data_IF_688518223123
#
_entry.id   IF_688518223123
#
_cell.length_a   1.000
_cell.length_b   1.000
_cell.length_c   1.000
_cell.angle_alpha   90.00
_cell.angle_beta   90.00
_cell.angle_gamma   90.00
#
_symmetry.space_group_name_H-M   'P 1'
#
loop_
_entity.id
_entity.type
_entity.pdbx_description
1 polymer ?
#
# COMPACT_ATOMS: atom_id res chain seq x y z
N UNK A 1 29.17 -41.76 38.05
CA UNK A 1 29.18 -40.83 39.89
C UNK A 1 29.60 -39.65 39.65
N UNK A 2 29.22 -38.86 40.38
CA UNK A 2 28.66 -37.39 40.80
C UNK A 2 27.70 -36.52 39.92
N UNK A 3 26.67 -36.75 40.15
CA UNK A 3 25.78 -35.54 41.63
C UNK A 3 26.66 -34.50 41.47
N UNK A 4 26.31 -33.07 41.40
CA UNK A 4 26.09 -32.09 41.66
C UNK A 4 25.03 -31.55 41.12
N UNK A 5 23.63 -30.98 42.40
CA UNK A 5 23.36 -29.95 43.20
C UNK A 5 22.54 -28.56 42.41
N UNK A 6 21.66 -28.55 42.95
CA UNK A 6 20.09 -27.78 42.56
C UNK A 6 20.69 -26.63 43.06
N UNK A 7 20.79 -25.45 43.53
CA UNK A 7 19.94 -24.47 44.28
C UNK A 7 19.10 -23.47 44.36
N UNK A 8 18.21 -23.35 44.75
CA UNK A 8 17.00 -22.11 44.05
C UNK A 8 18.10 -21.02 44.93
N UNK A 9 17.16 -19.90 44.19
CA UNK A 9 17.34 -18.25 44.97
C UNK A 9 16.44 -17.46 44.85
N UNK A 10 15.56 -17.43 46.10
CA UNK A 10 14.52 -16.63 46.34
C UNK A 10 14.05 -15.27 46.03
N UNK A 11 12.74 -15.22 45.91
CA UNK A 11 12.16 -14.01 45.83
C UNK A 11 12.62 -13.08 46.53
N UNK A 12 12.25 -11.92 46.73
CA UNK A 12 12.10 -10.20 47.27
C UNK A 12 11.17 -9.57 46.59
N UNK A 13 9.96 -10.03 47.55
CA UNK A 13 8.81 -8.67 46.91
C UNK A 13 9.56 -7.90 47.77
N UNK A 14 8.95 -6.45 46.70
CA UNK A 14 9.43 -4.98 48.04
C UNK A 14 8.06 -4.43 47.48
N UNK A 15 7.07 -4.14 47.76
CA UNK A 15 5.92 -3.33 47.65
C UNK A 15 6.44 -1.38 48.26
N UNK A 16 6.09 -0.95 47.10
CA UNK A 16 6.18 0.60 47.78
C UNK A 16 4.64 0.97 47.11
N UNK A 17 3.37 1.08 48.05
CA UNK A 17 2.40 2.12 47.97
C UNK A 17 2.61 3.42 47.74
N UNK A 18 2.30 4.25 46.63
CA UNK A 18 2.05 5.87 47.15
C UNK A 18 0.76 5.95 46.32
N UNK A 19 -0.10 6.68 47.71
CA UNK A 19 -1.39 6.86 47.16
C UNK A 19 -1.24 8.73 46.96
N UNK A 20 -2.46 9.59 46.64
CA UNK A 20 -2.77 10.84 46.93
C UNK A 20 -2.58 12.09 45.93
N UNK A 21 -4.06 12.16 44.94
CA UNK A 21 -3.98 12.68 44.32
C UNK A 21 -4.82 13.46 43.48
N UNK A 22 -5.76 13.49 44.20
CA UNK A 22 -6.90 13.42 42.84
C UNK A 22 -7.18 15.51 42.80
N UNK A 23 -6.87 15.78 41.92
CA UNK A 23 -7.74 16.98 41.41
C UNK A 23 -8.62 16.96 40.31
N UNK A 24 -10.30 17.34 40.96
CA UNK A 24 -10.70 17.24 39.57
C UNK A 24 -11.48 18.91 39.29
N UNK A 25 -10.69 19.03 37.89
CA UNK A 25 -11.27 20.36 37.42
C UNK A 25 -12.69 20.24 36.54
N UNK A 26 -14.14 21.34 36.99
CA UNK A 26 -14.96 21.68 36.64
C UNK A 26 -14.90 21.30 35.32
N UNK A 27 -16.58 21.68 35.26
CA UNK A 27 -17.05 21.33 33.47
C UNK A 27 -17.07 23.06 32.95
N UNK A 28 -16.21 23.98 31.93
CA UNK A 28 -16.68 24.77 31.11
C UNK A 28 -17.97 24.78 30.95
N UNK A 29 -18.64 25.89 30.76
CA UNK A 29 -20.14 26.40 29.99
C UNK A 29 -20.21 26.33 29.14
N UNK A 30 -21.52 25.74 28.20
CA UNK A 30 -21.47 25.55 26.61
C UNK A 30 -21.82 27.52 26.32
N UNK A 31 -21.33 27.54 25.28
CA UNK A 31 -21.88 29.05 25.14
C UNK A 31 -22.85 28.87 23.44
N UNK A 32 -23.69 28.98 23.72
CA UNK A 32 -25.09 29.15 22.84
C UNK A 32 -24.68 30.17 21.37
N UNK A 33 -24.98 30.11 20.40
CA UNK A 33 -24.81 30.54 19.39
C UNK A 33 -25.63 30.33 18.13
N UNK A 34 -26.86 31.27 18.41
CA UNK A 34 -27.36 31.16 16.55
C UNK A 34 -27.49 30.67 15.70
N UNK A 35 -28.63 30.29 15.37
CA UNK A 35 -29.65 29.97 14.48
C UNK A 35 -29.72 30.68 13.21
N UNK A 36 -29.28 30.54 12.23
CA UNK A 36 -29.59 30.76 10.73
C UNK A 36 -30.04 29.90 9.55
N UNK A 37 -31.14 30.46 9.83
CA UNK A 37 -32.20 29.51 8.72
C UNK A 37 -32.12 30.24 7.21
N UNK A 38 -32.41 29.36 6.00
CA UNK A 38 -32.19 30.25 4.82
C UNK A 38 -33.74 30.40 4.49
N UNK A 39 -33.07 31.69 3.70
CA UNK A 39 -34.67 32.95 3.02
C UNK A 39 -35.17 32.24 2.49
N UNK A 40 -36.02 31.60 1.48
CA UNK A 40 -37.10 31.68 0.71
C UNK A 40 -36.96 32.65 0.06
N UNK A 41 -36.63 32.60 -1.12
CA UNK A 41 -36.04 33.18 -2.48
C UNK A 41 -36.88 32.83 -3.11
N UNK A 42 -38.78 34.01 -3.76
CA UNK A 42 -39.98 33.66 -3.88
C UNK A 42 -39.58 33.08 -6.40
N UNK A 43 -40.16 32.37 -6.37
CA UNK A 43 -40.85 32.03 -7.79
C UNK A 43 -41.32 33.25 -8.64
N UNK A 44 -40.71 33.91 -9.40
CA UNK A 44 -41.31 34.30 -10.63
C UNK A 44 -41.47 33.88 -11.99
N UNK A 45 -42.77 33.04 -11.98
CA UNK A 45 -42.60 32.82 -13.72
C UNK A 45 -42.69 33.95 -14.86
N UNK A 46 -42.23 34.02 -15.77
CA UNK A 46 -42.39 35.05 -16.96
C UNK A 46 -42.14 33.94 -18.12
N UNK A 47 -43.38 33.29 -18.31
CA UNK A 47 -43.25 33.04 -20.02
C UNK A 47 -43.22 33.97 -21.06
N UNK A 48 -41.68 33.37 -21.86
CA UNK A 48 -41.50 34.33 -22.99
C UNK A 48 -40.44 32.93 -23.99
N UNK A 49 -41.69 32.89 -24.95
CA UNK A 49 -41.13 32.07 -26.43
C UNK A 49 -40.32 33.00 -27.31
N UNK A 50 -39.42 32.36 -27.38
CA UNK A 50 -38.04 32.53 -28.25
C UNK A 50 -38.22 31.82 -29.34
N UNK A 51 -38.30 32.18 -30.67
CA UNK A 51 -37.89 31.23 -31.84
C UNK A 51 -36.80 30.91 -32.36
N UNK A 52 -36.35 28.93 -32.38
CA UNK A 52 -35.08 28.52 -32.63
C UNK A 52 -34.51 28.93 -33.86
N UNK A 53 -33.40 29.93 -33.67
CA UNK A 53 -32.62 29.86 -34.18
C UNK A 53 -30.81 29.36 -33.71
N UNK A 54 -30.48 28.10 -35.02
CA UNK A 54 -29.71 27.47 -34.55
C UNK A 54 -28.44 28.34 -34.27
N UNK A 55 -27.67 28.67 -33.26
CA UNK A 55 -26.40 29.02 -33.12
C UNK A 55 -25.46 27.33 -32.93
N UNK A 56 -24.65 27.91 -33.68
CA UNK A 56 -23.05 26.58 -33.82
C UNK A 56 -22.93 26.12 -32.59
N UNK A 57 -22.72 24.94 -32.09
CA UNK A 57 -22.03 24.57 -31.19
C UNK A 57 -20.87 25.10 -31.30
N UNK A 58 -20.00 25.60 -30.44
CA UNK A 58 -18.73 26.44 -30.81
C UNK A 58 -17.55 24.87 -30.39
N UNK A 59 -18.26 23.55 -29.54
CA UNK A 59 -17.37 22.46 -29.15
C UNK A 59 -17.14 21.59 -30.06
N UNK A 60 -17.93 21.85 -31.63
CA UNK A 60 -17.54 21.00 -32.34
C UNK A 60 -16.29 21.18 -33.37
N UNK A 61 -15.18 20.76 -33.03
CA UNK A 61 -13.86 20.68 -33.37
C UNK A 61 -12.57 20.44 -32.44
N UNK A 62 -13.13 20.61 -31.16
CA UNK A 62 -11.76 19.82 -30.18
C UNK A 62 -11.82 18.78 -30.11
N UNK A 63 -10.93 17.89 -30.52
CA UNK A 63 -10.30 17.30 -30.67
C UNK A 63 -9.92 17.14 -29.37
N UNK A 64 -10.37 16.57 -28.27
CA UNK A 64 -10.21 16.68 -26.24
C UNK A 64 -8.44 15.88 -26.98
N UNK A 65 -7.56 17.06 -27.15
CA UNK A 65 -6.16 15.98 -26.89
C UNK A 65 -6.30 15.45 -25.60
N UNK A 66 -6.06 13.72 -25.49
CA UNK A 66 -5.92 13.24 -24.46
C UNK A 66 -4.42 13.66 -23.29
N UNK A 67 -4.29 14.88 -22.55
CA UNK A 67 -3.30 15.31 -21.72
C UNK A 67 -2.34 14.17 -21.57
N UNK A 68 -2.40 12.93 -21.36
CA UNK A 68 -1.50 12.26 -21.17
C UNK A 68 -0.50 11.22 -22.79
N UNK A 69 -1.41 11.62 -23.63
CA UNK A 69 -0.68 11.44 -25.07
C UNK A 69 0.75 11.93 -24.95
N UNK A 70 1.61 12.33 -23.59
CA UNK A 70 2.80 12.38 -24.10
C UNK A 70 3.39 11.44 -22.94
N UNK A 71 2.88 10.84 -22.12
CA UNK A 71 3.65 9.49 -21.17
C UNK A 71 3.82 8.62 -22.15
N UNK A 72 5.45 8.55 -22.52
CA UNK A 72 6.26 7.30 -23.13
C UNK A 72 5.07 5.86 -22.33
N UNK A 73 4.45 5.79 -23.07
CA UNK A 73 4.10 4.20 -22.60
C UNK A 73 5.31 2.97 -22.02
N UNK A 74 5.85 2.94 -21.03
CA UNK A 74 7.21 2.03 -20.54
C UNK A 74 6.58 0.89 -20.92
N UNK A 75 8.23 0.34 -21.80
CA UNK A 75 8.20 -0.56 -22.54
C UNK A 75 7.60 -2.03 -22.26
N UNK A 76 6.55 -2.46 -22.79
CA UNK A 76 5.64 -3.32 -22.63
C UNK A 76 6.06 -4.39 -22.02
N UNK A 77 5.69 -4.79 -20.94
CA UNK A 77 5.86 -6.16 -20.19
C UNK A 77 4.26 -6.49 -20.40
N UNK A 78 4.40 -7.92 -20.27
CA UNK A 78 2.74 -8.38 -20.70
C UNK A 78 2.33 -8.78 -19.15
N UNK A 79 2.97 -8.76 -17.92
CA UNK A 79 2.60 -8.68 -16.80
C UNK A 79 2.37 -10.34 -16.29
N UNK A 80 2.25 -11.22 -17.13
CA UNK A 80 1.56 -12.86 -17.41
C UNK A 80 2.90 -13.18 -17.40
N UNK A 81 3.09 -14.71 -16.80
CA UNK A 81 4.26 -15.62 -16.90
C UNK A 81 4.45 -15.97 -18.54
N UNK A 82 5.22 -16.15 -19.03
CA UNK A 82 5.64 -17.19 -20.22
C UNK A 82 5.80 -18.70 -19.76
N UNK A 83 6.18 -19.46 -21.12
CA UNK A 83 6.22 -20.85 -20.56
C UNK A 83 7.25 -21.42 -19.92
N UNK A 84 7.90 -20.22 -19.37
CA UNK A 84 8.95 -20.54 -18.67
C UNK A 84 9.19 -20.07 -17.33
N UNK A 85 7.67 -19.42 -16.63
CA UNK A 85 7.05 -18.83 -15.94
C UNK A 85 7.94 -17.69 -15.34
N UNK A 86 8.36 -17.02 -16.58
CA UNK A 86 9.37 -15.44 -16.55
C UNK A 86 8.12 -14.31 -16.92
N UNK A 87 7.52 -13.51 -15.54
CA UNK A 87 6.94 -12.40 -15.67
C UNK A 87 7.59 -10.86 -16.39
N UNK A 88 8.02 -10.65 -17.30
CA UNK A 88 8.14 -9.31 -18.49
C UNK A 88 6.86 -8.28 -17.52
N UNK A 89 7.68 -7.19 -16.80
CA UNK A 89 6.96 -6.17 -16.37
C UNK A 89 7.38 -4.91 -17.06
N UNK A 90 8.34 -5.02 -18.03
CA UNK A 90 9.33 -4.02 -18.80
C UNK A 90 10.34 -3.74 -18.71
N UNK A 91 11.17 -2.76 -18.00
CA UNK A 91 12.27 -2.80 -18.25
C UNK A 91 13.21 -3.89 -17.40
N UNK A 92 12.38 -4.69 -16.14
CA UNK A 92 12.55 -5.63 -15.62
C UNK A 92 12.18 -7.11 -15.82
N UNK A 93 12.50 -8.28 -15.54
CA UNK A 93 11.67 -9.61 -15.43
C UNK A 93 11.88 -10.51 -14.68
N UNK A 94 11.40 -10.93 -13.72
CA UNK A 94 11.42 -12.23 -12.67
C UNK A 94 10.92 -13.51 -12.83
N UNK A 95 11.43 -14.38 -12.25
CA UNK A 95 10.64 -15.73 -11.80
C UNK A 95 9.39 -15.97 -11.45
N UNK A 96 8.15 -16.31 -11.82
CA UNK A 96 7.50 -16.30 -11.05
C UNK A 96 7.29 -17.90 -9.97
N UNK A 97 7.60 -17.96 -8.58
CA UNK A 97 7.14 -19.25 -7.94
C UNK A 97 6.35 -19.94 -8.23
N UNK A 98 6.37 -21.38 -8.08
CA UNK A 98 5.36 -22.61 -8.94
C UNK A 98 4.39 -22.33 -8.27
N UNK A 99 4.26 -22.11 -6.54
CA UNK A 99 2.73 -22.47 -6.24
C UNK A 99 2.05 -20.71 -6.24
N UNK A 100 2.67 -19.91 -6.90
CA UNK A 100 1.70 -18.61 -6.62
C UNK A 100 0.85 -18.37 -8.30
N UNK A 101 0.03 -17.74 -8.37
CA UNK A 101 -0.48 -17.24 -9.90
C UNK A 101 -0.69 -16.31 -10.27
N UNK A 102 -0.51 -15.85 -11.56
CA UNK A 102 -0.77 -14.40 -11.61
C UNK A 102 -2.07 -13.88 -12.30
N UNK A 103 -2.00 -13.44 -12.14
CA UNK A 103 -3.81 -11.96 -12.48
C UNK A 103 -3.30 -11.02 -13.11
N UNK A 104 -4.40 -11.25 -14.29
CA UNK A 104 -4.31 -9.88 -14.97
C UNK A 104 -5.02 -8.89 -14.14
N UNK A 105 -3.30 -7.54 -14.53
CA UNK A 105 -3.40 -6.33 -14.05
C UNK A 105 -4.75 -5.90 -13.94
N UNK A 106 -4.91 -4.78 -12.57
CA UNK A 106 -6.35 -4.35 -12.55
C UNK A 106 -6.54 -2.90 -12.99
N UNK A 107 -5.36 -2.48 -13.35
CA UNK A 107 -5.19 -1.09 -13.68
C UNK A 107 -3.26 -0.60 -14.54
N UNK A 108 -3.47 0.35 -15.34
CA UNK A 108 -1.79 0.51 -16.27
C UNK A 108 -0.88 1.01 -15.37
N UNK A 109 -0.77 0.85 -13.77
CA UNK A 109 0.09 1.37 -13.42
C UNK A 109 0.48 0.14 -12.53
N UNK A 110 -0.31 -1.10 -12.00
CA UNK A 110 0.40 -2.27 -12.07
C UNK A 110 0.51 -3.13 -13.69
N UNK A 111 1.92 -3.50 -12.89
CA UNK A 111 2.65 -3.78 -14.39
C UNK A 111 2.55 -5.84 -13.99
N UNK A 112 2.25 -5.98 -12.72
CA UNK A 112 2.08 -7.15 -12.51
C UNK A 112 0.89 -7.68 -11.09
N UNK A 113 0.03 -8.40 -11.10
CA UNK A 113 -0.80 -8.83 -9.78
C UNK A 113 -0.56 -10.41 -9.49
N UNK A 114 -0.34 -10.74 -8.40
CA UNK A 114 -0.16 -12.87 -8.24
C UNK A 114 -0.57 -13.09 -6.58
N UNK A 115 -1.72 -13.84 -6.76
CA UNK A 115 -1.65 -14.51 -5.87
C UNK A 115 -1.07 -15.20 -5.51
N UNK A 116 -0.17 -15.13 -3.79
CA UNK A 116 0.80 -16.38 -3.02
C UNK A 116 -0.09 -16.88 -2.25
N UNK A 117 -0.69 -18.60 -2.37
CA UNK A 117 -1.43 -19.19 -1.21
C UNK A 117 -0.57 -19.59 0.07
N UNK A 118 -1.59 -19.41 1.14
CA UNK A 118 -0.78 -19.73 2.33
C UNK A 118 -2.00 -20.42 3.47
N UNK A 119 -1.82 -20.67 4.50
CA UNK A 119 -2.93 -21.63 5.30
C UNK A 119 -3.57 -20.59 5.83
N UNK A 120 -3.67 -19.27 6.22
CA UNK A 120 -4.66 -18.16 7.16
C UNK A 120 -4.98 -17.10 5.59
N UNK A 121 -4.75 -17.74 4.58
CA UNK A 121 -5.84 -17.01 3.27
C UNK A 121 -4.47 -16.73 2.57
N UNK A 122 -4.89 -16.13 1.04
CA UNK A 122 -3.59 -16.22 0.13
C UNK A 122 -3.07 -14.42 0.60
N UNK A 123 -1.83 -14.39 -0.18
CA UNK A 123 -0.97 -12.82 0.00
C UNK A 123 -1.31 -12.80 -1.47
N UNK A 124 -1.51 -11.01 -1.27
CA UNK A 124 -1.18 -10.41 -2.72
C UNK A 124 0.00 -9.82 -2.89
N UNK A 125 1.17 -10.18 -4.27
CA UNK A 125 1.86 -9.21 -4.68
C UNK A 125 1.23 -8.67 -5.87
N UNK A 126 1.87 -6.86 -5.24
CA UNK A 126 1.40 -6.37 -6.36
C UNK A 126 2.89 -5.29 -7.28
N UNK A 127 2.85 -5.45 -8.63
CA UNK A 127 3.99 -4.96 -9.02
C UNK A 127 3.35 -3.56 -9.65
N UNK A 128 4.06 -2.38 -8.73
CA UNK A 128 4.06 -1.31 -9.67
C UNK A 128 5.13 -0.12 -10.43
N UNK A 129 4.82 0.29 -11.27
CA UNK A 129 5.56 1.08 -12.36
C UNK A 129 4.97 2.80 -12.37
N UNK A 130 5.57 3.63 -12.26
CA UNK A 130 5.06 4.90 -12.31
C UNK A 130 5.94 6.09 -13.37
N UNK A 131 6.77 5.32 -14.34
CA UNK A 131 7.24 6.17 -14.84
C UNK A 131 8.80 6.75 -14.18
N UNK A 132 9.16 7.31 -14.87
CA UNK A 132 10.78 7.60 -14.02
C UNK A 132 10.94 8.63 -13.42
N UNK A 133 10.03 9.51 -12.78
CA UNK A 133 9.43 10.26 -11.83
C UNK A 133 9.48 9.06 -10.96
N UNK A 134 8.80 8.07 -10.62
CA UNK A 134 8.79 7.16 -9.62
C UNK A 134 7.25 7.69 -9.06
N UNK A 135 7.15 7.40 -7.81
CA UNK A 135 6.19 8.01 -6.68
C UNK A 135 6.80 8.51 -5.73
N UNK A 136 7.48 9.19 -5.53
CA UNK A 136 8.39 10.03 -4.68
C UNK A 136 9.74 9.47 -4.62
N UNK A 137 10.91 9.58 -3.15
CA UNK A 137 11.80 8.87 -3.60
C UNK A 137 10.98 7.43 -2.03
N UNK A 138 12.49 6.72 -2.44
CA UNK A 138 12.42 5.50 -1.53
C UNK A 138 11.54 5.44 -0.15
N UNK A 139 12.60 6.41 0.91
CA UNK A 139 12.19 6.84 2.03
C UNK A 139 10.75 6.93 2.01
N UNK A 140 9.96 8.25 1.44
CA UNK A 140 8.71 8.50 1.14
C UNK A 140 7.86 7.64 0.92
N UNK A 141 7.88 6.34 0.20
CA UNK A 141 7.12 5.45 -0.11
C UNK A 141 7.15 4.28 1.38
N UNK A 142 8.59 3.91 1.87
CA UNK A 142 8.65 3.44 2.74
C UNK A 142 7.74 4.21 4.00
N UNK A 143 7.87 5.09 4.53
CA UNK A 143 7.22 5.91 5.45
C UNK A 143 5.43 5.80 5.54
N UNK A 144 5.04 5.81 3.87
CA UNK A 144 3.74 6.32 4.03
C UNK A 144 3.38 4.43 3.81
N UNK A 145 4.10 3.43 3.54
CA UNK A 145 3.83 2.36 4.05
C UNK A 145 3.72 1.76 5.26
N UNK A 146 4.82 2.17 6.14
CA UNK A 146 4.81 2.18 7.68
C UNK A 146 3.23 2.82 7.93
N UNK A 147 2.98 3.77 7.87
CA UNK A 147 1.64 4.67 8.28
C UNK A 147 0.25 3.96 7.63
N UNK A 148 0.85 2.79 7.45
CA UNK A 148 -0.60 1.99 6.92
C UNK A 148 -0.89 1.04 7.92
N UNK A 149 0.18 0.40 8.77
CA UNK A 149 0.13 -0.30 9.97
C UNK A 149 0.04 0.65 11.41
N UNK A 150 -0.67 -0.43 12.32
CA UNK A 150 -0.31 -0.02 13.82
C UNK A 150 -0.18 -0.72 14.11
N UNK A 151 0.44 -0.78 15.65
CA UNK A 151 0.15 -1.75 16.44
C UNK A 151 -1.27 -2.49 17.27
N UNK A 152 -1.38 -3.53 17.80
CA UNK A 152 -2.47 -3.79 18.44
C UNK A 152 -3.12 -3.03 19.01
N UNK A 153 -2.05 -2.34 20.05
CA UNK A 153 -3.11 -1.48 20.62
C UNK A 153 -3.92 0.11 20.01
N UNK A 154 -3.62 0.02 18.82
CA UNK A 154 -3.51 1.59 17.52
C UNK A 154 -2.53 2.27 17.60
N UNK A 155 -1.40 2.23 18.02
CA UNK A 155 -0.04 3.06 18.15
C UNK A 155 0.42 2.51 16.70
N UNK A 156 1.48 3.75 16.58
CA UNK A 156 1.95 3.72 15.48
C UNK A 156 3.31 2.61 15.43
N UNK A 157 3.41 1.88 14.61
CA UNK A 157 4.55 0.98 14.52
C UNK A 157 6.12 1.88 14.45
N UNK A 158 6.70 1.72 15.28
CA UNK A 158 7.80 2.69 15.63
C UNK A 158 9.30 1.83 14.64
N UNK A 159 9.63 0.30 14.60
CA UNK A 159 11.02 -0.16 14.16
C UNK A 159 10.78 -1.31 13.24
N UNK A 160 10.09 -0.27 11.91
CA UNK A 160 9.72 -1.67 10.67
C UNK A 160 11.50 -1.85 10.33
N UNK A 161 11.54 -3.61 9.62
CA UNK A 161 12.81 -4.00 9.59
C UNK A 161 13.03 -3.17 7.87
N UNK A 162 14.24 -2.67 7.85
CA UNK A 162 14.66 -1.91 6.48
C UNK A 162 15.72 -2.56 6.00
N UNK A 163 16.27 -2.89 5.25
CA UNK A 163 17.19 -3.30 4.42
C UNK A 163 17.91 -2.74 2.69
N UNK A 164 19.38 -2.75 2.64
CA UNK A 164 19.35 -1.89 1.28
C UNK A 164 20.45 -3.57 0.70
N UNK A 165 20.49 -3.60 -0.74
CA UNK A 165 21.01 -4.72 -1.38
C UNK A 165 21.44 -4.12 -2.91
N UNK A 166 21.72 -5.39 -3.88
CA UNK A 166 22.06 -5.17 -4.85
C UNK A 166 21.24 -6.47 -5.73
N UNK A 167 20.34 -6.60 -6.67
CA UNK A 167 20.60 -7.49 -7.20
C UNK A 167 20.42 -6.97 -8.76
N UNK A 168 21.37 -8.16 -9.72
CA UNK A 168 21.56 -7.90 -10.81
C UNK A 168 21.82 -6.31 -11.85
N UNK A 169 22.49 -5.94 -10.43
CA UNK A 169 23.04 -4.36 -10.50
C UNK A 169 21.93 -3.39 -10.33
N UNK A 170 21.22 -3.56 -10.41
CA UNK A 170 20.53 -2.46 -9.66
C UNK A 170 19.98 -2.37 -7.97
N UNK A 171 20.06 -1.13 -7.53
CA UNK A 171 19.51 -0.77 -5.96
C UNK A 171 18.61 -1.52 -5.19
N UNK A 172 18.41 -1.89 -4.34
CA UNK A 172 17.39 -2.45 -3.75
C UNK A 172 17.24 -2.08 -2.54
N UNK A 173 15.95 -1.55 -2.06
CA UNK A 173 15.22 -1.49 -0.88
C UNK A 173 14.28 -1.73 -0.58
N UNK A 174 14.30 -2.52 0.52
CA UNK A 174 13.49 -3.12 1.06
C UNK A 174 12.81 -3.26 2.66
N UNK A 175 11.52 -3.22 3.00
CA UNK A 175 10.92 -2.90 3.95
C UNK A 175 10.38 -4.39 4.39
N UNK A 176 10.24 -4.67 5.52
CA UNK A 176 9.48 -5.46 6.48
C UNK A 176 8.38 -5.22 7.59
N UNK A 177 7.21 -5.04 7.21
CA UNK A 177 6.61 -4.71 8.66
C UNK A 177 4.89 -5.16 8.95
N UNK A 178 5.01 -5.59 10.17
CA UNK A 178 3.23 -6.62 10.69
C UNK A 178 3.00 -5.63 11.79
N UNK A 179 1.78 -5.97 11.57
CA UNK A 179 0.52 -5.28 12.33
C UNK A 179 -1.08 -5.45 11.95
N UNK A 180 -1.64 -4.36 12.36
CA UNK A 180 -2.85 -4.27 11.53
C UNK A 180 -2.92 -3.38 10.75
N UNK A 181 -3.53 -3.76 9.74
CA UNK A 181 -3.37 -2.88 8.31
C UNK A 181 -4.33 -2.07 7.43
N UNK A 182 -4.87 -1.20 7.46
CA UNK A 182 -5.50 0.02 7.06
C UNK A 182 -5.60 0.17 5.61
N UNK A 183 -4.61 -0.24 4.76
CA UNK A 183 -4.04 0.08 3.47
C UNK A 183 -4.75 -0.23 2.57
N UNK A 184 -5.75 -1.38 2.79
CA UNK A 184 -6.56 -1.50 1.85
C UNK A 184 -7.69 -0.82 1.27
N UNK A 185 -7.52 -1.31 -0.30
CA UNK A 185 -8.87 -0.59 -1.19
C UNK A 185 -10.10 -1.92 -1.76
N UNK A 186 -11.24 -1.35 -1.25
CA UNK A 186 -12.33 -2.35 -2.07
C UNK A 186 -12.37 -1.56 -3.60
N UNK A 187 -13.14 -2.51 -4.45
CA UNK A 187 -13.31 -2.93 -5.79
C UNK A 187 -14.27 -1.45 -6.18
N UNK A 188 -15.13 -0.87 -5.28
CA UNK A 188 -15.61 0.49 -5.21
C UNK A 188 -14.75 1.50 -4.84
N UNK A 189 -13.61 1.71 -4.58
CA UNK A 189 -11.96 2.65 -4.34
C UNK A 189 -12.64 2.85 -2.84
N UNK A 190 -13.25 2.13 -2.22
CA UNK A 190 -13.54 2.18 -0.80
C UNK A 190 -12.39 1.80 -0.02
N UNK A 191 -12.28 2.73 0.98
CA UNK A 191 -11.57 2.16 2.28
C UNK A 191 -11.45 0.60 2.96
N UNK A 192 -11.34 -0.49 2.82
CA UNK A 192 -11.42 -1.00 3.81
C UNK A 192 -11.16 -1.14 5.09
N UNK A 193 -11.98 -2.01 6.21
CA UNK A 193 -11.79 -1.96 7.71
C UNK A 193 -10.20 -2.35 7.77
N UNK A 194 -9.67 -1.70 8.88
CA UNK A 194 -8.33 -2.29 9.39
C UNK A 194 -8.10 -3.73 8.98
N UNK A 195 -7.50 -4.86 9.05
CA UNK A 195 -7.17 -6.22 8.85
C UNK A 195 -6.58 -6.12 9.84
N UNK A 196 -6.52 -7.08 11.07
CA UNK A 196 -5.77 -7.43 11.81
C UNK A 196 -4.51 -8.54 12.18
N UNK A 197 -3.36 -9.07 12.19
CA UNK A 197 -2.20 -9.66 11.68
C UNK A 197 -1.91 -10.12 10.43
N UNK A 198 -1.48 -8.60 9.92
CA UNK A 198 -1.34 -8.36 8.28
C UNK A 198 0.62 -8.13 8.36
N UNK A 199 1.10 -8.93 7.42
CA UNK A 199 2.68 -8.02 7.22
C UNK A 199 2.41 -7.72 5.94
N UNK A 200 3.38 -6.39 5.76
CA UNK A 200 3.97 -6.60 4.24
C UNK A 200 5.71 -6.42 4.07
N UNK A 201 5.99 -7.19 2.98
CA UNK A 201 7.48 -7.30 2.35
C UNK A 201 6.94 -6.12 1.00
N UNK A 202 7.95 -5.25 1.19
CA UNK A 202 7.77 -4.23 0.31
C UNK A 202 9.16 -4.17 -0.43
N UNK A 203 9.68 -4.18 -1.47
CA UNK A 203 11.01 -3.86 -2.06
C UNK A 203 10.80 -2.57 -3.21
N UNK A 204 11.89 -1.68 -3.29
CA UNK A 204 11.75 -0.65 -4.07
C UNK A 204 13.31 -1.41 -5.07
N UNK A 205 12.94 -1.57 -6.83
CA UNK A 205 14.04 -1.89 -7.29
C UNK A 205 14.36 -0.51 -8.19
N UNK A 206 15.45 -0.15 -8.28
CA UNK A 206 15.66 1.37 -9.10
C UNK A 206 16.62 0.92 -10.43
N UNK A 207 15.41 1.59 -11.04
CA UNK A 207 16.35 1.28 -12.80
C UNK A 207 16.65 2.25 -13.54
N UNK A 208 17.10 2.17 -14.18
CA UNK A 208 17.37 3.63 -15.32
C UNK A 208 15.79 4.49 -15.34
N UNK A 209 15.58 3.14 -16.10
CA UNK A 209 13.81 3.99 -16.44
C UNK A 209 12.89 4.13 -15.35
N UNK A 210 13.34 4.26 -13.69
CA UNK A 210 12.59 4.67 -12.94
C UNK A 210 12.33 3.24 -11.84
N UNK A 211 11.93 3.75 -11.30
CA UNK A 211 11.54 2.46 -9.42
C UNK A 211 10.51 2.15 -10.02
N UNK A 212 10.75 0.13 -9.66
CA UNK A 212 9.65 -0.78 -10.26
C UNK A 212 9.37 -1.42 -8.22
N UNK A 213 8.46 -1.06 -7.62
CA UNK A 213 7.56 -1.35 -6.25
C UNK A 213 6.84 -2.82 -6.24
N UNK A 214 8.05 -3.69 -5.54
CA UNK A 214 6.86 -4.67 -5.37
C UNK A 214 6.31 -4.77 -4.24
N UNK A 215 5.16 -5.19 -3.46
CA UNK A 215 4.55 -4.92 -2.22
C UNK A 215 3.68 -6.60 -2.32
N UNK A 216 4.26 -7.16 -1.65
CA UNK A 216 3.67 -8.72 -1.12
C UNK A 216 3.14 -8.27 0.26
N UNK A 217 1.74 -8.45 0.64
CA UNK A 217 1.16 -8.10 1.74
C UNK A 217 -0.07 -8.92 1.85
N UNK A 218 -0.52 -9.35 3.16
CA UNK A 218 -1.39 -10.18 3.57
C UNK A 218 -1.35 -10.69 4.47
N UNK A 219 -2.13 -12.39 5.28
CA UNK A 219 -1.91 -12.40 6.46
C UNK A 219 0.06 -13.14 7.17
N UNK A 220 0.13 -12.60 8.25
CA UNK A 220 1.21 -12.50 8.68
C UNK A 220 2.03 -14.55 8.44
N UNK A 221 1.20 -15.41 8.86
CA UNK A 221 1.34 -17.04 8.56
C UNK A 221 1.59 -16.92 7.36
N UNK A 222 0.85 -16.51 6.51
CA UNK A 222 0.64 -16.62 4.60
C UNK A 222 2.32 -16.05 4.34
N UNK A 223 2.40 -14.83 4.66
CA UNK A 223 3.77 -13.98 4.39
C UNK A 223 4.86 -14.75 5.00
N UNK A 224 4.72 -15.46 6.34
CA UNK A 224 6.09 -16.00 6.79
C UNK A 224 6.13 -17.55 5.93
N UNK A 225 5.41 -18.00 5.34
CA UNK A 225 5.49 -19.67 4.51
C UNK A 225 5.99 -19.28 2.83
N UNK A 226 5.53 -17.82 2.49
CA UNK A 226 5.83 -17.93 1.50
C UNK A 226 6.96 -16.47 1.37
N UNK A 227 8.05 -16.33 2.83
CA UNK A 227 8.82 -15.11 2.50
C UNK A 227 10.47 -16.22 1.72
N UNK A 228 10.61 -17.38 1.70
CA UNK A 228 11.42 -17.95 1.06
C UNK A 228 11.38 -17.43 -0.80
N UNK A 229 9.77 -17.83 -1.18
CA UNK A 229 10.19 -17.91 -2.29
C UNK A 229 9.61 -16.32 -3.13
N UNK A 230 9.26 -15.39 -2.45
CA UNK A 230 9.76 -13.83 -2.54
C UNK A 230 10.98 -13.46 -2.59
N UNK A 231 12.19 -13.84 -1.76
CA UNK A 231 13.33 -14.00 -1.99
C UNK A 231 14.07 -14.33 -3.16
N UNK A 232 13.34 -15.54 -3.18
CA UNK A 232 13.85 -16.23 -4.86
C UNK A 232 13.28 -15.51 -5.88
N UNK A 233 11.80 -14.82 -5.40
CA UNK A 233 11.73 -14.33 -7.08
C UNK A 233 12.71 -12.90 -7.05
N UNK A 234 12.89 -12.36 -6.02
CA UNK A 234 13.55 -11.20 -5.91
C UNK A 234 15.21 -11.16 -6.45
N UNK A 235 15.66 -12.39 -6.24
CA UNK A 235 17.03 -12.61 -6.45
C UNK A 235 17.12 -13.48 -8.13
N UNK A 236 16.29 -13.44 -8.76
CA UNK A 236 15.54 -13.92 -10.20
C UNK A 236 15.66 -12.54 -11.23
N UNK A 237 15.75 -10.71 -10.48
CA UNK A 237 15.20 -10.35 -10.88
C UNK A 237 16.51 -9.54 -11.97
N UNK A 238 16.31 -9.84 -13.27
CA UNK A 238 17.05 -9.43 -14.50
C UNK A 238 16.79 -8.30 -15.49
N UNK A 239 17.83 -7.38 -16.00
CA UNK A 239 17.32 -6.86 -17.28
C UNK A 239 16.20 -7.43 -18.09
N UNK A 240 15.24 -7.10 -18.68
CA UNK A 240 14.32 -7.51 -19.89
C UNK A 240 15.19 -7.47 -21.11
N UNK A 241 14.75 -8.32 -22.09
CA UNK A 241 15.45 -8.92 -23.10
C UNK A 241 15.49 -7.39 -24.21
#
# INVERSE_FOLDING_TARGET
MMLNRMLPISAVVLGLLFAAGCKSKGPVPAEETASNAPAKVGSTEMGGAHPSAGTPNPHQGMEMQNPHAGMMEPPGGSGEPDASGVIDVGAISFKLPEKWSAQPPRSSMRRAEVSAPGSAGPAQLIVYFFGEQGAGSAQANIDRWVGQFSNADGSPVSNPKQSSSKVSGFEVTRLDVSGNYAGGMGPAGQQLPPQSDQRLIATIVETPGGPYYFKLVGPSATIAENAKAFDQLMASIAPSP
#
